data_IF_220983238949
#
_entry.id   IF_220983238949
#
_cell.length_a   1.000
_cell.length_b   1.000
_cell.length_c   1.000
_cell.angle_alpha   90.00
_cell.angle_beta   90.00
_cell.angle_gamma   90.00
#
_symmetry.space_group_name_H-M   'P 1'
#
loop_
_entity.id
_entity.type
_entity.pdbx_description
1 polymer ?
#
# COMPACT_ATOMS: atom_id res chain seq x y z
N UNK A 1 -11.35 -3.82 22.12
CA UNK A 1 -12.35 -2.98 22.83
C UNK A 1 -11.40 -2.03 23.02
N UNK A 2 -10.33 -1.78 23.98
CA UNK A 2 -9.16 -0.86 23.79
C UNK A 2 -8.77 -0.04 22.49
N UNK A 3 -8.06 -1.02 22.10
CA UNK A 3 -7.44 -0.58 20.82
C UNK A 3 -8.44 0.81 19.72
N UNK A 4 -9.95 0.06 19.82
CA UNK A 4 -11.12 0.96 19.29
C UNK A 4 -11.02 2.32 19.96
N UNK A 5 -11.33 2.29 21.11
CA UNK A 5 -11.22 3.25 22.26
C UNK A 5 -9.78 4.44 22.12
N UNK A 6 -8.79 3.96 22.05
CA UNK A 6 -7.63 4.38 21.74
C UNK A 6 -7.40 5.43 20.12
N UNK A 7 -7.91 4.96 19.49
CA UNK A 7 -8.11 5.37 18.01
C UNK A 7 -9.23 6.15 18.11
N UNK A 8 -10.54 6.35 18.83
CA UNK A 8 -11.49 7.43 19.00
C UNK A 8 -10.54 8.10 19.56
N UNK A 9 -10.04 8.33 20.82
CA UNK A 9 -9.39 9.42 21.31
C UNK A 9 -8.45 10.06 20.73
N UNK A 10 -7.67 9.36 19.68
CA UNK A 10 -6.39 10.57 18.86
C UNK A 10 -7.65 11.05 18.03
N UNK A 11 -8.49 10.43 17.49
CA UNK A 11 -9.24 11.06 16.14
C UNK A 11 -9.86 12.21 16.56
N UNK A 12 -10.77 12.40 18.35
CA UNK A 12 -11.25 13.56 18.99
C UNK A 12 -10.39 14.37 18.76
N UNK A 13 -8.86 14.23 19.66
CA UNK A 13 -7.72 14.72 19.36
C UNK A 13 -7.44 16.07 18.39
N UNK A 14 -7.69 15.53 17.21
CA UNK A 14 -7.34 15.53 15.80
C UNK A 14 -8.02 16.22 15.49
N UNK A 15 -9.47 16.16 15.63
CA UNK A 15 -10.55 17.08 15.16
C UNK A 15 -10.54 18.51 15.83
N UNK A 16 -9.80 18.29 17.34
CA UNK A 16 -10.09 19.69 18.18
C UNK A 16 -9.17 20.59 17.59
N UNK A 17 -8.06 20.36 17.11
CA UNK A 17 -6.53 20.66 16.77
C UNK A 17 -7.20 21.57 14.79
N UNK A 18 -7.86 20.21 14.25
CA UNK A 18 -8.55 20.70 13.04
C UNK A 18 -9.34 22.22 13.25
N UNK A 19 -10.35 22.01 14.22
CA UNK A 19 -10.89 23.07 14.25
C UNK A 19 -10.69 23.80 14.95
N UNK A 20 -9.46 24.21 15.66
CA UNK A 20 -8.25 25.39 15.81
C UNK A 20 -7.55 25.52 15.32
N UNK A 21 -7.19 25.25 14.24
CA UNK A 21 -5.96 25.40 13.07
C UNK A 21 -6.69 25.72 11.60
N UNK A 22 -7.64 25.39 11.91
CA UNK A 22 -8.82 25.48 10.26
C UNK A 22 -8.34 27.05 10.08
N UNK A 23 -8.34 27.52 8.69
CA UNK A 23 -7.44 29.19 8.66
C UNK A 23 -8.08 30.01 8.60
N UNK A 24 -8.03 31.05 9.45
CA UNK A 24 -8.31 32.51 9.40
C UNK A 24 -8.07 32.59 7.95
N UNK A 25 -9.30 32.75 7.11
CA UNK A 25 -8.58 33.54 5.96
C UNK A 25 -8.22 34.82 5.71
N UNK A 26 -7.47 35.05 5.02
CA UNK A 26 -6.83 36.20 4.77
C UNK A 26 -5.66 37.51 5.91
N UNK A 27 -5.11 36.66 6.20
CA UNK A 27 -3.68 37.24 7.06
C UNK A 27 -2.72 37.76 6.39
N UNK A 28 -2.44 38.81 5.71
CA UNK A 28 -1.04 39.22 5.34
C UNK A 28 -0.17 39.07 5.66
N UNK A 29 1.17 38.40 5.84
CA UNK A 29 2.14 38.02 6.06
C UNK A 29 2.65 39.07 6.85
N UNK A 30 2.88 39.15 8.92
CA UNK A 30 3.55 40.43 9.44
C UNK A 30 4.54 41.48 8.33
N UNK A 31 4.72 42.03 8.23
CA UNK A 31 5.46 43.24 7.76
C UNK A 31 7.18 43.62 9.08
N UNK A 32 6.85 42.68 9.95
CA UNK A 32 8.18 42.24 10.75
C UNK A 32 8.14 40.98 11.24
N UNK A 33 9.04 40.75 11.58
CA UNK A 33 9.50 38.94 12.03
C UNK A 33 9.61 38.94 13.79
N UNK A 34 8.68 38.81 14.41
CA UNK A 34 8.74 38.88 15.89
C UNK A 34 9.00 37.71 16.76
N UNK A 35 9.21 37.50 17.95
CA UNK A 35 9.53 36.80 19.02
C UNK A 35 8.58 35.96 18.70
N UNK A 36 7.63 36.48 19.11
CA UNK A 36 5.86 35.55 19.03
C UNK A 36 6.02 34.32 17.71
N UNK A 37 6.33 34.35 16.17
CA UNK A 37 6.77 34.28 15.11
C UNK A 37 6.85 32.76 14.99
N UNK A 38 8.11 32.88 15.40
CA UNK A 38 8.71 31.19 15.22
C UNK A 38 8.08 30.41 16.05
N UNK A 39 7.61 30.63 17.39
CA UNK A 39 7.04 29.60 18.78
C UNK A 39 5.92 29.68 17.73
N UNK A 40 5.04 30.80 17.39
CA UNK A 40 4.05 30.52 16.88
C UNK A 40 3.56 29.03 15.60
N UNK A 41 4.45 29.37 14.73
CA UNK A 41 5.35 28.68 13.45
C UNK A 41 5.40 27.22 14.10
N UNK A 42 6.21 26.73 14.73
CA UNK A 42 6.36 25.52 15.21
C UNK A 42 5.34 24.76 16.15
N UNK A 43 4.46 25.65 17.01
CA UNK A 43 3.57 24.97 17.32
C UNK A 43 2.45 24.79 16.37
N UNK A 44 2.35 25.62 15.33
CA UNK A 44 1.39 25.39 14.21
C UNK A 44 1.85 24.02 13.06
N UNK A 45 3.16 23.88 13.07
CA UNK A 45 4.03 22.65 12.21
C UNK A 45 3.62 21.35 13.38
N UNK A 46 3.74 21.40 14.72
CA UNK A 46 3.80 20.28 15.47
C UNK A 46 2.50 20.26 15.23
N UNK A 47 1.23 21.10 15.35
CA UNK A 47 -0.37 20.28 15.56
C UNK A 47 -0.55 19.35 13.83
N UNK A 48 0.12 19.71 13.06
CA UNK A 48 0.23 19.31 11.34
C UNK A 48 0.64 18.23 11.65
N UNK A 49 2.05 17.88 12.25
CA UNK A 49 2.50 16.86 11.95
C UNK A 49 2.06 15.70 13.03
N UNK A 50 1.00 16.01 14.15
CA UNK A 50 0.31 15.42 15.18
C UNK A 50 -1.32 14.79 14.24
N UNK A 51 -1.53 15.86 13.54
CA UNK A 51 -3.11 14.82 12.66
C UNK A 51 -2.50 14.43 11.66
N UNK A 52 -1.26 14.59 11.13
CA UNK A 52 -1.14 13.40 9.78
C UNK A 52 -0.14 11.99 10.55
N UNK A 53 0.25 12.44 11.36
CA UNK A 53 0.66 11.29 12.08
C UNK A 53 -0.24 10.40 12.55
N UNK A 54 -1.26 10.51 12.97
CA UNK A 54 -2.75 10.20 13.35
C UNK A 54 -3.38 9.50 12.24
N UNK A 55 -3.50 10.30 10.94
CA UNK A 55 -3.85 9.87 10.04
C UNK A 55 -3.25 9.09 9.05
N UNK A 56 -2.20 8.71 9.44
CA UNK A 56 -0.54 7.98 8.65
C UNK A 56 -1.18 6.73 9.39
N UNK A 57 -1.36 6.70 10.70
CA UNK A 57 -1.38 5.55 11.85
C UNK A 57 -3.42 5.10 11.23
N UNK A 58 -4.16 5.97 11.04
CA UNK A 58 -5.20 5.44 10.81
C UNK A 58 -5.05 4.67 8.93
N UNK A 59 -4.32 5.01 8.40
CA UNK A 59 -4.19 4.59 7.12
C UNK A 59 -3.31 3.17 7.37
N UNK A 60 -2.25 3.55 8.07
CA UNK A 60 -1.15 1.84 8.44
C UNK A 60 -2.12 0.50 9.26
N UNK A 61 -3.06 1.30 9.99
CA UNK A 61 -4.17 0.29 10.33
C UNK A 61 -5.38 -0.26 9.41
N UNK A 62 -5.69 0.44 8.17
CA UNK A 62 -6.51 -0.05 7.21
C UNK A 62 -5.88 -1.30 6.14
N UNK A 63 -4.01 -0.24 5.61
CA UNK A 63 -3.28 -1.82 5.52
C UNK A 63 -3.17 -2.69 5.91
N UNK A 64 -2.69 -3.05 7.21
CA UNK A 64 -2.29 -3.37 7.87
C UNK A 64 -3.48 -5.17 8.02
N UNK A 65 -4.07 -4.40 8.92
CA UNK A 65 -5.65 -5.24 9.41
C UNK A 65 -6.96 -4.65 8.62
N UNK A 66 -7.18 -4.03 7.64
CA UNK A 66 -8.29 -4.37 6.85
C UNK A 66 -9.65 -3.60 8.26
N UNK A 67 -8.84 -2.45 8.92
CA UNK A 67 -9.64 -1.84 9.77
C UNK A 67 -10.18 -0.49 9.26
N UNK A 68 -11.09 -0.34 9.34
CA UNK A 68 -11.68 0.99 8.34
C UNK A 68 -11.08 2.41 9.49
N UNK A 69 -10.78 3.45 8.70
CA UNK A 69 -10.34 4.44 9.38
C UNK A 69 -11.20 5.31 10.31
N UNK A 70 -11.28 5.86 11.23
CA UNK A 70 -12.60 7.09 11.57
C UNK A 70 -12.55 8.27 11.13
N UNK A 71 -11.53 9.01 10.48
CA UNK A 71 -11.05 10.12 9.90
C UNK A 71 -11.31 9.74 8.31
N UNK A 72 -11.78 11.18 7.67
CA UNK A 72 -11.85 11.21 6.35
C UNK A 72 -10.67 11.95 5.82
N UNK A 73 -10.64 11.63 4.49
CA UNK A 73 -9.37 12.55 3.94
C UNK A 73 -10.19 14.07 3.43
N UNK A 74 -11.09 14.08 3.56
CA UNK A 74 -12.07 15.41 3.48
C UNK A 74 -12.36 15.99 4.34
N UNK A 75 -11.68 15.66 5.92
CA UNK A 75 -11.65 16.67 7.06
C UNK A 75 -10.11 17.69 7.35
N UNK A 76 -9.17 16.59 6.26
CA UNK A 76 -7.74 17.40 6.56
C UNK A 76 -7.81 18.49 5.60
N UNK A 77 -7.79 19.66 5.99
CA UNK A 77 -8.11 20.61 5.24
C UNK A 77 -6.98 21.85 5.70
N UNK A 78 -6.18 21.33 6.79
CA UNK A 78 -4.83 21.48 7.24
C UNK A 78 -3.76 21.49 6.15
N UNK A 79 -3.07 22.41 6.23
CA UNK A 79 -1.98 22.42 5.45
C UNK A 79 -0.71 21.53 5.29
N UNK A 80 -0.68 20.98 4.41
CA UNK A 80 0.86 19.74 5.08
C UNK A 80 2.21 19.96 5.50
N UNK A 81 2.43 19.81 6.62
CA UNK A 81 3.68 20.11 7.17
C UNK A 81 4.67 20.22 6.51
N UNK A 82 5.60 21.31 6.95
CA UNK A 82 6.58 21.89 6.19
C UNK A 82 8.01 20.74 6.28
N UNK A 83 8.30 20.13 5.14
CA UNK A 83 9.57 19.38 5.06
C UNK A 83 11.17 20.24 5.09
N UNK A 84 11.91 19.66 5.58
CA UNK A 84 13.24 19.96 4.37
C UNK A 84 13.98 21.10 5.24
N UNK A 85 14.69 22.11 4.78
CA UNK A 85 15.50 23.00 5.52
C UNK A 85 14.64 23.53 6.18
N UNK A 86 13.69 24.50 5.97
CA UNK A 86 13.18 25.23 7.54
C UNK A 86 12.46 24.24 8.40
N UNK A 87 11.98 23.08 8.65
CA UNK A 87 12.00 22.35 9.37
C UNK A 87 12.99 21.82 10.60
N UNK A 88 14.01 21.71 9.77
CA UNK A 88 15.66 20.83 10.25
C UNK A 88 16.43 22.79 10.64
N UNK A 89 16.20 23.59 10.72
CA UNK A 89 16.58 24.19 11.68
C UNK A 89 16.50 24.72 12.77
N UNK A 90 17.12 24.70 13.49
CA UNK A 90 16.98 24.53 15.66
C UNK A 90 17.83 26.14 16.29
N UNK A 91 17.93 27.33 15.22
CA UNK A 91 18.37 28.71 15.50
C UNK A 91 17.20 29.16 15.18
N UNK A 92 16.75 30.44 15.71
CA UNK A 92 15.67 31.24 15.15
C UNK A 92 15.96 32.49 14.04
N UNK A 93 17.19 32.75 14.33
CA UNK A 93 18.06 33.78 12.94
C UNK A 93 18.15 33.15 12.45
N UNK A 94 18.57 31.90 12.18
CA UNK A 94 18.24 31.13 11.01
C UNK A 94 17.13 30.78 10.08
N UNK A 95 16.34 30.63 10.86
CA UNK A 95 14.59 30.54 10.65
C UNK A 95 13.96 31.62 9.76
N UNK A 96 14.55 32.77 10.51
CA UNK A 96 14.11 34.09 10.09
C UNK A 96 14.75 34.35 8.56
N UNK A 97 15.99 33.96 8.38
CA UNK A 97 16.61 34.10 7.03
C UNK A 97 15.83 33.35 6.02
N UNK A 98 15.94 31.78 6.27
CA UNK A 98 15.26 30.83 5.50
C UNK A 98 13.94 30.70 4.65
N UNK A 99 13.00 31.29 5.90
CA UNK A 99 11.52 31.35 5.98
C UNK A 99 11.61 32.70 4.89
N UNK A 100 12.57 33.98 4.99
CA UNK A 100 12.30 35.09 4.08
C UNK A 100 13.05 34.76 2.73
N UNK A 101 13.85 34.03 2.21
CA UNK A 101 13.67 33.23 1.66
C UNK A 101 12.83 32.46 0.70
N UNK A 102 12.52 31.64 1.13
CA UNK A 102 11.19 30.92 0.90
C UNK A 102 9.75 31.62 0.54
N UNK A 103 9.67 32.97 1.27
CA UNK A 103 8.52 33.67 1.30
C UNK A 103 8.62 34.36 0.15
N UNK A 104 9.78 34.63 -0.61
CA UNK A 104 10.04 35.22 -2.31
C UNK A 104 9.78 34.16 -3.06
N UNK A 105 10.12 32.37 -2.78
CA UNK A 105 9.60 31.50 -3.94
C UNK A 105 8.34 31.31 -3.98
N UNK A 106 7.43 31.38 -2.83
CA UNK A 106 5.77 30.53 -3.21
C UNK A 106 5.10 32.08 -3.39
N UNK A 107 4.66 31.39 -4.40
CA UNK A 107 3.33 32.02 -4.93
C UNK A 107 1.76 31.07 -4.37
N UNK A 108 2.30 30.01 -4.02
CA UNK A 108 0.78 29.04 -3.71
C UNK A 108 0.91 28.90 -1.90
N UNK A 109 -0.17 29.66 -1.48
CA UNK A 109 -0.39 28.74 0.37
C UNK A 109 -0.61 27.14 0.21
N UNK A 110 0.50 26.92 1.53
CA UNK A 110 0.68 25.35 1.44
C UNK A 110 -0.77 24.65 1.47
N UNK A 111 -0.59 23.85 0.68
CA UNK A 111 -1.45 22.34 0.17
C UNK A 111 -2.13 21.69 0.95
N UNK A 112 -2.87 21.09 1.00
CA UNK A 112 -3.24 20.46 1.88
C UNK A 112 -2.93 18.96 1.50
N UNK A 113 -3.17 18.25 2.14
CA UNK A 113 -3.52 16.22 1.68
C UNK A 113 -4.50 16.29 0.75
N UNK A 114 -5.60 17.12 1.39
CA UNK A 114 -7.05 17.10 0.32
C UNK A 114 -7.01 17.83 -0.80
N UNK A 115 -6.06 18.83 -1.05
CA UNK A 115 -6.15 18.81 -2.17
C UNK A 115 -4.90 18.50 -3.56
N UNK A 116 -3.75 17.94 -2.65
CA UNK A 116 -3.01 16.76 -3.08
C UNK A 116 -4.06 16.04 -3.68
N UNK A 117 -5.29 14.87 -3.15
CA UNK A 117 -5.44 14.15 -3.57
C UNK A 117 -6.65 14.55 -4.45
N UNK A 118 -7.36 15.76 -4.45
CA UNK A 118 -8.76 15.90 -5.64
C UNK A 118 -7.93 17.03 -6.86
N UNK A 119 -6.84 17.78 -6.71
CA UNK A 119 -6.25 17.94 -7.78
C UNK A 119 -4.72 17.25 -8.00
N UNK A 120 -4.68 16.95 -9.46
CA UNK A 120 -4.08 16.64 -10.53
C UNK A 120 -2.41 17.01 -10.29
N UNK A 121 -3.16 18.73 -10.56
CA UNK A 121 -1.60 19.53 -10.61
C UNK A 121 -0.84 19.56 -9.39
N UNK A 122 -1.28 19.75 -8.45
CA UNK A 122 -0.94 19.82 -6.99
C UNK A 122 -0.44 18.76 -6.70
N UNK A 123 -1.31 17.13 -7.26
CA UNK A 123 -0.11 15.65 -7.06
C UNK A 123 1.18 15.65 -7.40
N UNK A 124 1.18 15.89 -8.65
CA UNK A 124 2.32 16.11 -9.41
C UNK A 124 3.55 17.18 -8.56
N UNK A 125 2.65 18.92 -8.40
CA UNK A 125 4.16 19.05 -7.48
C UNK A 125 4.26 18.85 -6.29
N UNK A 126 3.53 18.56 -5.47
CA UNK A 126 4.07 17.56 -4.32
C UNK A 126 4.71 16.81 -4.58
N UNK A 127 4.27 15.52 -5.34
CA UNK A 127 5.11 14.24 -5.55
C UNK A 127 6.71 14.37 -6.35
N UNK A 128 6.78 15.36 -6.63
CA UNK A 128 8.36 15.72 -7.45
C UNK A 128 8.87 16.23 -6.16
N UNK A 129 8.58 17.02 -5.44
CA UNK A 129 9.53 17.72 -4.06
C UNK A 129 9.27 16.53 -2.83
N UNK A 130 8.77 15.73 -2.96
CA UNK A 130 8.37 15.22 -1.91
C UNK A 130 9.12 13.95 -0.89
N UNK A 131 9.97 14.26 0.28
CA UNK A 131 10.01 13.15 1.37
C UNK A 131 9.63 11.98 1.55
N UNK A 132 10.72 10.79 2.02
CA UNK A 132 10.16 9.67 1.93
C UNK A 132 8.55 10.00 2.98
N UNK A 133 8.37 10.52 4.10
CA UNK A 133 7.25 10.21 4.92
C UNK A 133 5.95 11.11 4.17
N UNK A 134 6.12 11.84 3.87
CA UNK A 134 4.98 12.50 3.20
C UNK A 134 4.72 11.78 1.85
N UNK A 135 5.72 10.84 0.90
CA UNK A 135 5.56 10.22 0.29
C UNK A 135 4.57 8.95 0.86
N UNK A 136 5.08 8.43 1.70
CA UNK A 136 4.37 7.16 2.18
C UNK A 136 2.54 7.90 2.64
N UNK A 137 2.73 9.05 3.19
CA UNK A 137 1.63 9.56 3.54
C UNK A 137 0.14 9.50 2.64
N UNK A 138 0.82 9.88 1.41
CA UNK A 138 -0.10 9.95 -0.13
C UNK A 138 -0.32 8.90 -0.56
N UNK A 139 0.95 7.61 -0.28
CA UNK A 139 0.38 6.34 -1.00
C UNK A 139 -0.54 5.88 -0.22
N UNK A 140 -0.65 5.66 1.25
CA UNK A 140 -1.20 5.11 2.41
C UNK A 140 -3.04 6.11 2.19
N UNK A 141 -3.06 7.26 1.87
CA UNK A 141 -4.50 8.28 1.43
C UNK A 141 -4.75 7.46 -0.22
N UNK A 142 -4.41 7.57 -0.73
CA UNK A 142 -4.87 7.30 -2.15
C UNK A 142 -5.71 5.65 -2.11
N UNK A 143 -4.37 4.71 -1.22
CA UNK A 143 -5.06 3.37 -0.68
C UNK A 143 -6.44 3.07 -0.07
N UNK A 144 -6.84 4.90 0.89
CA UNK A 144 -8.09 4.27 1.88
C UNK A 144 -8.44 4.86 0.67
N UNK A 145 -8.81 5.86 0.22
CA UNK A 145 -9.77 6.73 -0.75
C UNK A 145 -10.14 5.87 -1.96
N UNK A 146 -9.03 4.94 -2.47
CA UNK A 146 -9.80 3.99 -3.31
C UNK A 146 -10.55 3.10 -3.22
N UNK A 147 -10.21 2.31 -1.79
CA UNK A 147 -11.34 1.67 -0.99
C UNK A 147 -12.25 1.57 -0.49
N UNK A 148 -12.23 3.13 0.42
CA UNK A 148 -13.75 3.69 0.20
C UNK A 148 -14.62 3.65 -0.88
N UNK A 149 -13.97 4.39 -1.66
CA UNK A 149 -14.95 4.32 -3.17
C UNK A 149 -15.09 2.65 -3.64
N UNK A 150 -14.40 1.73 -3.70
CA UNK A 150 -14.60 0.32 -4.15
C UNK A 150 -15.78 -0.48 -3.03
N UNK A 151 -15.73 -0.03 -1.92
CA UNK A 151 -16.78 -0.36 -0.94
C UNK A 151 -17.98 0.61 -1.40
N UNK A 152 -18.27 1.84 -1.52
CA UNK A 152 -19.61 2.48 -1.22
C UNK A 152 -20.12 2.36 -2.75
N UNK A 153 -19.47 1.83 -4.18
CA UNK A 153 -19.72 0.97 -5.52
C UNK A 153 -20.38 -0.42 -4.90
N UNK A 154 -19.74 -0.94 -4.17
CA UNK A 154 -20.29 -2.70 -3.45
C UNK A 154 -21.74 -2.67 -3.17
N UNK A 155 -22.08 -1.29 -2.17
CA UNK A 155 -23.12 -1.02 -1.58
C UNK A 155 -24.35 -1.21 -2.35
N UNK A 156 -25.27 -2.07 -1.29
CA UNK A 156 -26.27 -1.98 -2.35
C UNK A 156 -27.24 -0.91 -2.63
N UNK A 157 -26.99 -0.11 -1.35
CA UNK A 157 -27.70 1.11 -2.19
C UNK A 157 -27.74 2.01 -2.96
N UNK A 158 -26.13 1.94 -3.13
CA UNK A 158 -25.36 2.60 -3.90
C UNK A 158 -25.68 1.90 -5.94
N UNK A 159 -25.43 0.23 -5.61
CA UNK A 159 -26.39 -0.34 -6.68
C UNK A 159 -27.74 0.09 -6.96
N UNK A 160 -28.62 -0.01 -5.85
CA UNK A 160 -29.88 0.20 -6.13
C UNK A 160 -30.09 1.64 -6.80
N UNK A 161 -29.75 2.69 -6.34
CA UNK A 161 -29.78 3.93 -7.42
C UNK A 161 -29.40 3.98 -8.85
N UNK A 162 -27.99 3.29 -8.87
CA UNK A 162 -27.40 3.29 -10.33
C UNK A 162 -27.85 2.35 -11.01
N UNK A 163 -28.56 1.22 -10.96
CA UNK A 163 -28.85 0.27 -11.76
C UNK A 163 -30.72 -0.34 -11.02
N UNK A 164 -31.30 0.16 -11.22
CA UNK A 164 -33.08 -0.03 -10.69
C UNK A 164 -33.25 -1.01 -11.25
N UNK A 165 -33.16 -1.13 -12.22
CA UNK A 165 -33.77 -2.77 -13.20
C UNK A 165 -32.68 -3.64 -13.06
N UNK A 166 -31.74 -4.07 -12.36
CA UNK A 166 -31.30 -5.10 -11.85
C UNK A 166 -31.65 -5.93 -10.83
N UNK A 167 -32.87 -5.26 -9.62
CA UNK A 167 -33.11 -5.63 -9.05
C UNK A 167 -34.62 -6.49 -8.90
N UNK A 168 -35.36 -6.32 -9.96
CA UNK A 168 -36.29 -6.74 -10.83
C UNK A 168 -35.76 -8.15 -10.77
N UNK A 169 -34.66 -8.17 -11.48
CA UNK A 169 -34.27 -10.10 -11.69
C UNK A 169 -33.95 -10.84 -10.56
N UNK A 170 -33.27 -9.98 -9.23
CA UNK A 170 -32.41 -11.08 -8.64
C UNK A 170 -33.50 -11.86 -7.44
N UNK A 171 -34.47 -12.47 -7.72
CA UNK A 171 -35.23 -12.67 -6.33
C UNK A 171 -34.60 -14.05 -5.42
N UNK A 172 -33.42 -14.34 -6.18
CA UNK A 172 -32.46 -15.71 -5.74
C UNK A 172 -31.14 -15.04 -4.78
N UNK A 173 -31.44 -14.88 -2.97
CA UNK A 173 -30.07 -14.71 -2.34
C UNK A 173 -28.75 -15.43 -2.37
N UNK A 174 -29.34 -16.89 -2.78
CA UNK A 174 -27.65 -17.50 -2.71
C UNK A 174 -26.98 -17.55 -3.50
N UNK A 175 -26.85 -16.78 -4.43
CA UNK A 175 -25.99 -16.44 -5.64
C UNK A 175 -25.23 -14.66 -5.98
N UNK A 176 -24.68 -14.61 -4.74
CA UNK A 176 -24.51 -13.09 -4.64
C UNK A 176 -22.13 -13.55 -5.24
N UNK A 177 -22.82 -13.38 -6.15
CA UNK A 177 -20.65 -13.34 -6.62
C UNK A 177 -20.25 -12.51 -6.30
N UNK A 178 -19.50 -12.39 -5.54
CA UNK A 178 -18.30 -11.72 -4.95
C UNK A 178 -17.46 -11.15 -5.90
N UNK A 179 -17.59 -11.18 -7.11
CA UNK A 179 -16.57 -10.73 -8.15
C UNK A 179 -16.81 -10.57 -9.43
N UNK A 180 -18.28 -10.96 -9.71
CA UNK A 180 -18.80 -10.61 -11.17
C UNK A 180 -20.18 -9.96 -11.13
N UNK A 181 -19.85 -8.50 -10.90
CA UNK A 181 -20.47 -7.42 -11.29
C UNK A 181 -19.58 -6.57 -11.98
N UNK A 182 -19.55 -5.98 -12.95
CA UNK A 182 -18.65 -5.42 -14.08
C UNK A 182 -18.17 -4.40 -13.49
N UNK A 183 -16.87 -3.68 -12.64
CA UNK A 183 -17.07 -2.47 -12.50
C UNK A 183 -17.19 -1.30 -13.43
N UNK A 184 -18.36 -0.60 -12.52
CA UNK A 184 -18.99 0.39 -13.73
C UNK A 184 -17.83 1.37 -14.15
N UNK A 185 -17.98 1.69 -15.24
CA UNK A 185 -17.23 2.34 -16.00
C UNK A 185 -16.41 3.63 -15.97
N UNK A 186 -17.14 4.00 -14.69
CA UNK A 186 -16.61 5.17 -13.76
C UNK A 186 -15.15 5.07 -13.16
N UNK A 187 -15.96 4.00 -12.33
CA UNK A 187 -15.07 2.94 -11.74
C UNK A 187 -13.73 2.69 -12.40
N UNK A 188 -13.73 1.99 -13.43
CA UNK A 188 -12.98 1.79 -13.94
C UNK A 188 -11.74 2.86 -14.45
N UNK A 189 -12.29 3.88 -15.15
CA UNK A 189 -11.50 5.23 -15.50
C UNK A 189 -11.31 5.29 -14.65
N UNK A 190 -11.24 5.58 -13.01
CA UNK A 190 -11.12 6.02 -11.96
C UNK A 190 -9.87 5.31 -11.01
N UNK A 191 -10.10 3.82 -11.78
CA UNK A 191 -8.86 2.97 -10.93
C UNK A 191 -7.52 3.41 -12.11
N UNK A 192 -7.74 3.76 -13.40
CA UNK A 192 -6.85 3.67 -14.42
C UNK A 192 -6.48 5.23 -13.71
N UNK A 193 -7.04 5.82 -13.88
CA UNK A 193 -6.38 7.63 -13.35
C UNK A 193 -5.62 6.97 -11.85
N UNK A 194 -6.09 6.21 -10.66
CA UNK A 194 -5.53 6.56 -9.49
C UNK A 194 -4.14 5.33 -9.80
N UNK A 195 -4.06 4.57 -11.31
CA UNK A 195 -2.70 3.93 -11.23
C UNK A 195 -1.39 4.49 -11.52
N UNK A 196 -2.06 6.00 -11.95
CA UNK A 196 -1.23 6.80 -12.78
C UNK A 196 -0.27 7.50 -11.55
N UNK A 197 -1.23 8.43 -10.57
CA UNK A 197 -0.71 8.72 -9.31
C UNK A 197 -0.11 7.93 -8.56
N UNK A 198 -0.60 6.64 -8.25
CA UNK A 198 0.07 5.45 -7.67
C UNK A 198 2.10 5.48 -8.24
N UNK A 199 1.78 5.27 -9.79
CA UNK A 199 3.23 5.50 -10.77
C UNK A 199 3.74 6.62 -9.71
N UNK A 200 3.47 7.69 -10.33
CA UNK A 200 4.33 8.75 -9.95
C UNK A 200 4.91 9.23 -8.73
N UNK A 201 3.92 8.22 -7.42
CA UNK A 201 4.52 8.26 -5.98
C UNK A 201 5.12 6.85 -5.86
N UNK A 202 5.88 6.30 -7.16
CA UNK A 202 6.59 5.13 -7.28
C UNK A 202 8.27 5.28 -6.44
N UNK A 203 8.81 4.85 -5.09
CA UNK A 203 10.02 4.87 -5.15
C UNK A 203 10.84 4.59 -5.70
N UNK A 204 12.12 5.28 -5.42
CA UNK A 204 13.53 5.12 -6.15
C UNK A 204 13.83 3.86 -6.03
N UNK A 205 13.63 3.15 -7.61
CA UNK A 205 14.51 1.53 -7.59
C UNK A 205 16.22 0.83 -6.73
N UNK A 206 16.75 2.33 -6.08
CA UNK A 206 17.77 2.22 -5.41
C UNK A 206 17.74 1.69 -3.75
N UNK A 207 16.60 2.20 -3.93
CA UNK A 207 16.16 1.78 -1.85
C UNK A 207 16.61 0.23 -1.27
N UNK A 208 17.30 -0.30 -2.76
CA UNK A 208 17.58 -1.52 -2.13
C UNK A 208 19.15 -1.60 -2.30
N UNK A 209 19.97 -1.46 -1.89
CA UNK A 209 20.10 -1.73 -0.07
C UNK A 209 20.34 -0.52 0.93
N UNK A 210 19.16 0.27 0.89
CA UNK A 210 19.53 1.09 1.64
C UNK A 210 19.42 0.31 3.68
N UNK A 211 20.17 1.31 4.48
CA UNK A 211 19.82 0.50 5.95
C UNK A 211 18.96 1.75 6.66
N UNK A 212 18.49 2.96 5.89
CA UNK A 212 17.65 3.65 6.20
C UNK A 212 16.04 2.99 6.26
N UNK A 213 15.61 2.89 7.73
CA UNK A 213 14.13 2.55 7.94
C UNK A 213 13.31 3.37 7.18
N UNK A 214 13.24 4.70 6.99
CA UNK A 214 12.04 5.04 6.13
C UNK A 214 12.19 4.93 4.68
N UNK A 215 13.03 4.85 4.37
CA UNK A 215 13.21 4.35 2.45
C UNK A 215 12.94 3.05 2.67
N UNK A 216 13.18 1.95 3.65
CA UNK A 216 12.48 0.45 3.84
C UNK A 216 10.82 0.46 3.78
N UNK A 217 10.50 1.15 4.76
CA UNK A 217 8.89 1.42 4.86
C UNK A 217 8.59 1.83 3.72
N UNK A 218 8.98 3.24 3.55
CA UNK A 218 8.03 3.57 2.19
C UNK A 218 8.02 2.55 0.68
N UNK A 219 9.24 1.55 0.16
CA UNK A 219 9.41 0.41 -0.76
C UNK A 219 8.05 -0.26 -0.10
N UNK A 220 8.16 -1.08 1.15
CA UNK A 220 7.44 -2.06 1.25
C UNK A 220 5.91 -1.44 1.89
N UNK A 221 5.68 -0.35 2.20
CA UNK A 221 4.27 -0.20 2.09
C UNK A 221 3.82 0.35 0.48
N UNK A 222 4.87 1.08 -0.27
CA UNK A 222 4.10 1.06 -1.80
C UNK A 222 4.14 -0.51 -2.52
N UNK A 223 4.97 -1.66 -2.37
CA UNK A 223 5.00 -2.88 -2.75
C UNK A 223 3.61 -3.68 -2.22
N UNK A 224 3.35 -3.77 -1.00
CA UNK A 224 2.30 -4.40 -0.09
C UNK A 224 0.42 -3.52 -0.96
N UNK A 225 0.83 -2.61 -0.60
CA UNK A 225 -0.13 -1.65 -1.04
C UNK A 225 -1.08 -1.70 -3.05
N UNK A 226 0.34 -2.00 -4.00
CA UNK A 226 -0.05 -2.27 -4.90
C UNK A 226 -0.18 -4.45 -4.93
N UNK A 227 0.07 -4.44 -4.23
CA UNK A 227 -0.60 -6.28 -3.80
C UNK A 227 -2.21 -6.08 -3.66
N UNK A 228 -2.70 -5.38 -2.87
CA UNK A 228 -4.01 -5.68 -1.49
C UNK A 228 -4.45 -4.59 -2.34
N UNK A 229 -4.34 -3.83 -3.64
CA UNK A 229 -5.22 -3.08 -4.45
C UNK A 229 -6.15 -4.48 -5.13
N UNK A 230 -5.32 -5.36 -5.72
CA UNK A 230 -5.34 -6.06 -6.83
C UNK A 230 -6.49 -7.80 -5.75
N UNK A 231 -5.64 -8.24 -5.19
CA UNK A 231 -5.90 -8.69 -3.87
C UNK A 231 -6.44 -8.56 -2.45
N UNK A 232 -7.13 -8.50 -2.04
CA UNK A 232 -7.66 -8.30 -0.32
C UNK A 232 -6.99 -9.19 -0.09
N UNK A 233 -6.66 -8.49 1.39
CA UNK A 233 -6.03 -9.22 2.38
C UNK A 233 -6.54 -10.40 2.83
N UNK A 234 -8.05 -10.14 3.82
CA UNK A 234 -8.87 -11.30 3.74
C UNK A 234 -8.88 -11.92 3.30
N UNK A 235 -8.83 -11.95 2.00
CA UNK A 235 -9.10 -13.25 0.66
C UNK A 235 -7.37 -14.07 0.74
N UNK A 236 -6.33 -13.37 0.56
CA UNK A 236 -5.40 -13.95 0.69
C UNK A 236 -5.42 -14.69 2.09
N UNK A 237 -5.75 -14.18 3.71
CA UNK A 237 -5.73 -15.18 4.70
C UNK A 237 -6.78 -16.11 4.41
N UNK A 238 -8.22 -16.02 3.52
CA UNK A 238 -9.14 -16.90 4.03
C UNK A 238 -8.53 -18.29 2.58
N UNK A 239 -7.65 -17.69 1.53
CA UNK A 239 -7.45 -19.11 0.78
C UNK A 239 -6.50 -19.98 1.59
N UNK A 240 -5.67 -19.68 2.64
CA UNK A 240 -5.11 -20.25 3.36
C UNK A 240 -5.87 -20.87 4.66
N UNK A 241 -7.49 -20.87 4.88
CA UNK A 241 -7.72 -21.17 5.71
C UNK A 241 -7.48 -20.54 7.39
N UNK A 242 -7.06 -19.51 6.69
CA UNK A 242 -6.72 -18.40 8.70
C UNK A 242 -7.76 -18.11 8.99
N UNK A 243 -8.41 -18.27 9.93
CA UNK A 243 -9.63 -18.06 10.76
C UNK A 243 -10.82 -17.79 9.71
N UNK A 244 -10.71 -18.89 9.09
CA UNK A 244 -11.92 -19.13 7.59
C UNK A 244 -12.61 -20.26 7.71
N UNK A 245 -13.94 -20.32 7.30
CA UNK A 245 -14.79 -21.68 7.58
C UNK A 245 -14.49 -21.96 5.96
N UNK A 246 -14.62 -23.54 6.06
CA UNK A 246 -14.73 -24.19 4.76
C UNK A 246 -15.51 -23.51 3.43
N UNK A 247 -16.52 -23.02 3.65
CA UNK A 247 -17.28 -22.23 3.13
C UNK A 247 -16.58 -20.87 2.37
N UNK A 248 -15.90 -20.05 3.04
CA UNK A 248 -15.31 -18.89 3.05
C UNK A 248 -14.24 -18.96 2.12
N UNK A 249 -13.02 -20.48 2.55
CA UNK A 249 -12.36 -21.13 1.89
C UNK A 249 -12.64 -21.15 0.60
N UNK A 250 -13.84 -22.08 0.03
CA UNK A 250 -14.05 -22.22 -0.97
C UNK A 250 -14.38 -21.04 -2.38
N UNK A 251 -14.90 -20.21 -1.66
CA UNK A 251 -15.63 -18.83 -2.28
C UNK A 251 -14.22 -18.28 -2.52
N UNK A 252 -13.41 -17.64 -1.30
CA UNK A 252 -11.62 -17.24 -1.90
C UNK A 252 -10.91 -17.90 -2.60
N UNK A 253 -11.15 -19.38 -2.93
CA UNK A 253 -10.67 -19.97 -4.30
C UNK A 253 -11.03 -19.84 -5.15
N UNK A 254 -12.55 -19.58 -5.10
CA UNK A 254 -12.78 -19.18 -6.50
C UNK A 254 -12.72 -18.10 -7.19
N UNK A 255 -12.66 -17.05 -6.10
CA UNK A 255 -12.51 -15.34 -6.80
C UNK A 255 -10.83 -15.20 -6.98
N UNK A 256 -10.31 -16.15 -6.61
CA UNK A 256 -8.84 -15.88 -6.39
C UNK A 256 -8.28 -16.87 -7.90
N UNK A 257 -8.83 -17.72 -8.44
CA UNK A 257 -9.42 -18.19 -9.57
C UNK A 257 -9.71 -17.37 -10.66
N UNK A 258 -10.86 -17.02 -10.35
CA UNK A 258 -11.30 -16.10 -11.50
C UNK A 258 -9.94 -14.46 -11.26
N UNK A 259 -10.04 -14.36 -10.59
CA UNK A 259 -8.76 -13.11 -10.67
C UNK A 259 -7.61 -13.73 -11.77
N UNK A 260 -6.92 -14.92 -11.42
CA UNK A 260 -6.30 -15.30 -12.45
C UNK A 260 -6.03 -15.15 -13.85
N UNK A 261 -7.80 -15.74 -13.84
CA UNK A 261 -7.69 -15.13 -15.40
C UNK A 261 -8.52 -14.28 -16.03
N UNK A 262 -8.04 -13.22 -15.17
CA UNK A 262 -7.84 -11.42 -15.56
C UNK A 262 -6.74 -11.38 -16.67
N UNK A 263 -6.42 -10.08 -16.95
CA UNK A 263 -5.39 -9.73 -17.62
C UNK A 263 -4.36 -9.85 -17.12
N UNK A 264 -3.43 -10.48 -17.82
CA UNK A 264 -2.03 -11.21 -17.56
C UNK A 264 -1.16 -10.05 -16.78
N UNK A 265 -1.31 -9.02 -17.43
CA UNK A 265 -0.33 -7.81 -17.26
C UNK A 265 -0.24 -7.60 -15.23
N UNK A 266 -1.47 -7.25 -15.36
CA UNK A 266 -2.18 -6.77 -13.77
C UNK A 266 -1.87 -8.24 -12.67
N UNK A 267 -1.24 -9.01 -13.18
CA UNK A 267 -1.29 -10.36 -12.28
C UNK A 267 0.30 -10.49 -12.32
N UNK A 268 1.45 -10.17 -13.70
CA UNK A 268 2.80 -9.90 -13.79
C UNK A 268 3.21 -8.58 -12.92
N UNK A 269 2.43 -7.74 -13.06
CA UNK A 269 2.47 -6.49 -12.05
C UNK A 269 2.75 -6.71 -10.56
N UNK A 270 1.52 -7.55 -10.01
CA UNK A 270 1.34 -8.12 -8.11
C UNK A 270 2.48 -9.13 -8.33
N UNK A 271 2.79 -10.15 -8.81
CA UNK A 271 4.47 -11.29 -8.81
C UNK A 271 5.33 -10.67 -8.66
N UNK A 272 5.72 -9.32 -9.54
CA UNK A 272 6.83 -8.84 -9.48
C UNK A 272 6.95 -7.52 -8.04
N UNK A 273 5.92 -6.95 -7.67
CA UNK A 273 5.28 -6.67 -6.51
C UNK A 273 5.92 -7.54 -4.93
N UNK A 274 5.52 -8.77 -5.51
CA UNK A 274 5.57 -9.60 -4.48
C UNK A 274 6.60 -10.06 -4.24
N UNK A 275 7.70 -10.48 -5.36
CA UNK A 275 8.90 -11.05 -5.34
C UNK A 275 9.93 -9.73 -4.61
N UNK A 276 9.81 -8.79 -5.42
CA UNK A 276 10.45 -7.66 -4.75
C UNK A 276 10.38 -7.38 -3.11
N UNK A 277 9.01 -7.35 -2.51
CA UNK A 277 8.82 -7.46 -0.76
C UNK A 277 9.80 -8.72 -0.62
N UNK A 278 9.69 -9.81 -0.95
CA UNK A 278 9.72 -10.68 -0.22
C UNK A 278 11.70 -10.64 -0.77
N UNK A 279 12.16 -10.82 -1.78
CA UNK A 279 13.61 -10.59 -1.40
C UNK A 279 14.30 -9.42 -0.73
N UNK A 280 13.81 -8.11 -0.87
CA UNK A 280 13.75 -7.33 0.40
C UNK A 280 13.74 -7.42 2.09
N UNK A 281 12.78 -8.79 2.44
CA UNK A 281 12.79 -8.71 3.63
C UNK A 281 13.34 -9.93 3.66
N UNK A 282 13.20 -11.06 3.02
CA UNK A 282 14.39 -12.20 3.65
C UNK A 282 15.57 -11.86 3.50
N UNK A 283 16.24 -10.92 2.64
CA UNK A 283 18.10 -10.49 3.43
C UNK A 283 18.10 -9.79 4.38
N UNK A 284 16.87 -9.34 5.20
CA UNK A 284 16.60 -8.77 6.63
C UNK A 284 17.27 -9.19 8.16
N UNK A 285 18.19 -8.91 8.74
CA UNK A 285 18.30 -9.76 10.10
C UNK A 285 17.47 -8.83 11.55
N UNK A 286 17.37 -8.05 11.51
CA UNK A 286 16.55 -6.92 12.54
C UNK A 286 15.33 -6.37 11.84
N UNK A 287 14.42 -7.18 11.78
CA UNK A 287 12.84 -6.52 11.69
C UNK A 287 12.38 -5.62 12.64
N UNK A 288 12.07 -4.82 12.21
CA UNK A 288 10.87 -4.18 12.97
C UNK A 288 9.48 -4.12 12.88
N UNK A 289 8.64 -3.85 13.53
CA UNK A 289 6.81 -4.39 14.09
C UNK A 289 6.38 -4.36 12.54
N UNK A 290 6.56 -3.78 11.61
CA UNK A 290 5.79 -3.39 10.34
C UNK A 290 6.47 -4.37 9.36
N UNK A 291 7.70 -4.81 9.16
CA UNK A 291 8.30 -5.65 8.28
C UNK A 291 7.61 -7.08 8.33
N UNK A 292 7.04 -8.04 9.53
CA UNK A 292 6.95 -8.95 8.98
C UNK A 292 5.63 -9.16 8.97
N UNK A 293 4.78 -8.11 8.83
CA UNK A 293 3.71 -8.02 8.14
C UNK A 293 3.40 -7.64 6.92
N UNK A 294 4.29 -6.76 6.59
CA UNK A 294 4.46 -6.66 4.93
C UNK A 294 5.38 -8.04 4.23
N UNK A 295 6.12 -8.83 4.75
CA UNK A 295 6.86 -9.87 4.50
C UNK A 295 5.44 -11.45 3.91
N UNK A 296 4.91 -11.28 5.21
CA UNK A 296 3.66 -11.88 5.26
C UNK A 296 2.69 -11.93 4.13
N UNK A 297 2.45 -10.65 3.94
CA UNK A 297 1.49 -10.58 2.44
C UNK A 297 2.48 -11.28 1.16
N UNK A 298 3.65 -10.92 0.92
CA UNK A 298 4.21 -11.13 0.06
C UNK A 298 4.38 -12.33 -0.32
N UNK A 299 4.87 -13.01 0.96
CA UNK A 299 4.93 -14.38 1.08
C UNK A 299 3.61 -15.70 0.96
N UNK A 300 2.25 -15.07 1.69
CA UNK A 300 0.90 -15.26 1.60
C UNK A 300 0.57 -15.20 -0.35
N UNK A 301 0.97 -14.03 -1.02
CA UNK A 301 0.42 -13.88 -2.32
C UNK A 301 1.22 -14.89 -2.83
N UNK A 302 2.88 -14.93 -2.86
CA UNK A 302 3.43 -15.84 -4.25
C UNK A 302 3.33 -17.35 -3.49
N UNK A 303 2.85 -17.56 -2.16
CA UNK A 303 2.20 -19.21 -2.09
C UNK A 303 0.90 -19.54 -2.98
N UNK A 304 -0.20 -18.15 -3.13
CA UNK A 304 -1.34 -18.55 -3.36
C UNK A 304 -1.26 -18.43 -4.71
N UNK A 305 -0.34 -17.79 -5.64
CA UNK A 305 0.18 -17.72 -7.08
C UNK A 305 0.63 -18.84 -7.46
N UNK A 306 1.53 -19.21 -6.97
CA UNK A 306 2.20 -20.61 -6.85
C UNK A 306 1.23 -22.17 -7.00
N UNK A 307 0.29 -22.16 -6.32
CA UNK A 307 -0.78 -22.78 -5.81
C UNK A 307 -1.99 -23.20 -6.55
N UNK A 308 -2.64 -22.34 -7.21
CA UNK A 308 -3.60 -22.02 -7.77
C UNK A 308 -3.26 -21.50 -9.40
N UNK A 309 -2.32 -20.71 -9.53
CA UNK A 309 -2.03 -20.15 -11.01
C UNK A 309 -1.80 -21.32 -11.86
N UNK A 310 -2.03 -21.01 -13.46
CA UNK A 310 -1.42 -21.74 -14.27
C UNK A 310 0.02 -21.35 -14.97
N UNK A 311 0.97 -21.97 -15.55
CA UNK A 311 2.01 -21.58 -15.97
C UNK A 311 2.04 -20.89 -16.78
N UNK A 312 0.56 -20.64 -17.90
CA UNK A 312 0.51 -19.61 -18.66
C UNK A 312 0.54 -18.37 -18.13
N UNK A 313 0.77 -17.53 -17.25
CA UNK A 313 0.82 -16.30 -16.99
C UNK A 313 2.02 -15.49 -16.98
N UNK A 314 3.05 -16.61 -16.87
CA UNK A 314 4.72 -16.74 -16.76
C UNK A 314 5.38 -16.61 -18.17
N UNK A 315 4.45 -17.28 -19.14
CA UNK A 315 4.86 -17.42 -20.58
C UNK A 315 4.86 -16.37 -21.22
N UNK A 316 5.93 -16.31 -21.97
CA UNK A 316 5.93 -15.35 -23.17
C UNK A 316 5.21 -15.35 -24.72
N UNK A 317 4.35 -14.36 -25.56
CA UNK A 317 3.88 -14.52 -26.23
C UNK A 317 5.10 -14.89 -27.29
N UNK A 318 5.97 -15.06 -27.42
CA UNK A 318 6.97 -15.43 -28.53
C UNK A 318 7.57 -16.89 -27.94
N UNK A 319 6.89 -17.78 -28.94
CA UNK A 319 7.53 -19.05 -29.23
C UNK A 319 8.58 -19.52 -30.16
N UNK A 320 8.79 -18.26 -30.79
CA UNK A 320 10.11 -18.41 -31.58
C UNK A 320 11.29 -18.69 -31.25
N UNK A 321 11.64 -18.81 -30.43
CA UNK A 321 12.95 -18.38 -30.12
C UNK A 321 13.81 -19.67 -29.23
N UNK A 322 13.48 -20.44 -28.87
CA UNK A 322 13.95 -21.85 -27.93
C UNK A 322 15.51 -22.35 -28.88
N UNK A 323 15.79 -21.39 -29.06
CA UNK A 323 17.20 -21.75 -29.30
C UNK A 323 18.14 -20.83 -28.93
N UNK A 324 19.08 -21.01 -27.46
CA UNK A 324 19.95 -20.77 -26.57
C UNK A 324 20.09 -20.21 -25.37
N UNK A 325 20.53 -20.95 -24.48
CA UNK A 325 20.94 -20.73 -23.07
C UNK A 325 20.78 -19.05 -22.71
N UNK A 326 19.00 -19.15 -22.53
CA UNK A 326 18.53 -18.07 -21.86
C UNK A 326 18.62 -17.78 -20.64
N UNK A 327 19.49 -16.90 -19.89
CA UNK A 327 20.07 -16.80 -18.58
C UNK A 327 18.44 -16.67 -17.46
N UNK A 328 18.64 -17.02 -17.06
CA UNK A 328 17.14 -17.22 -16.07
C UNK A 328 16.73 -15.45 -15.26
N UNK A 329 15.66 -15.04 -15.48
CA UNK A 329 15.18 -13.91 -15.14
C UNK A 329 14.59 -13.79 -13.95
N UNK A 330 15.90 -12.74 -12.98
CA UNK A 330 15.94 -12.70 -11.70
C UNK A 330 14.62 -11.52 -11.35
N UNK A 331 13.34 -11.75 -11.13
CA UNK A 331 11.76 -10.86 -11.11
C UNK A 331 12.53 -9.82 -9.79
N UNK A 332 13.39 -10.00 -9.14
CA UNK A 332 13.63 -9.20 -7.70
C UNK A 332 14.50 -8.30 -8.38
N UNK A 333 15.55 -8.40 -9.05
CA UNK A 333 16.59 -7.38 -9.68
C UNK A 333 16.06 -6.79 -10.47
N UNK A 334 14.87 -6.60 -11.06
CA UNK A 334 14.76 -5.53 -12.52
C UNK A 334 14.96 -4.15 -11.74
N UNK A 335 15.93 -3.90 -12.47
CA UNK A 335 16.72 -2.47 -12.14
C UNK A 335 15.82 -1.30 -13.13
N UNK A 336 15.64 -1.98 -14.20
CA UNK A 336 15.24 -0.89 -15.42
C UNK A 336 13.71 -0.33 -15.16
N UNK A 337 13.03 0.74 -15.89
CA UNK A 337 11.58 0.90 -15.82
C UNK A 337 11.49 0.05 -17.20
N UNK A 338 11.78 0.07 -18.46
CA UNK A 338 11.98 -0.83 -19.70
C UNK A 338 11.78 -2.18 -19.26
N UNK A 339 12.56 -2.72 -18.65
CA UNK A 339 12.86 -4.35 -18.22
C UNK A 339 11.56 -5.08 -17.22
N UNK A 340 10.55 -3.71 -16.62
CA UNK A 340 9.59 -4.14 -15.78
C UNK A 340 8.72 -3.83 -16.62
N UNK A 341 8.14 -3.08 -17.56
CA UNK A 341 7.56 -2.71 -18.35
C UNK A 341 7.42 -4.05 -19.44
N UNK A 342 8.91 -4.77 -19.72
CA UNK A 342 8.52 -5.59 -20.91
C UNK A 342 8.24 -7.00 -19.88
N UNK A 343 8.34 -6.85 -18.64
CA UNK A 343 8.04 -8.12 -18.01
C UNK A 343 6.76 -7.84 -18.00
N UNK A 344 5.86 -7.02 -17.77
CA UNK A 344 4.36 -6.28 -17.19
C UNK A 344 3.98 -7.06 -18.42
N UNK A 345 4.34 -6.54 -20.13
CA UNK A 345 3.28 -6.72 -21.19
C UNK A 345 3.38 -7.75 -21.86
N UNK A 346 4.63 -8.17 -21.72
CA UNK A 346 5.10 -9.58 -22.59
C UNK A 346 5.74 -10.84 -22.27
N UNK A 347 5.81 -11.04 -20.48
CA UNK A 347 6.33 -12.19 -20.01
C UNK A 347 7.49 -12.45 -19.71
N UNK A 348 8.05 -13.63 -20.04
CA UNK A 348 8.90 -14.08 -20.17
C UNK A 348 9.26 -15.48 -20.70
N UNK A 349 9.83 -16.16 -21.43
CA UNK A 349 9.76 -17.38 -21.92
C UNK A 349 10.70 -18.42 -21.62
N UNK A 350 11.83 -18.18 -20.53
CA UNK A 350 12.75 -18.91 -19.37
C UNK A 350 12.63 -19.15 -18.29
N UNK A 351 13.36 -19.15 -17.55
CA UNK A 351 13.21 -19.88 -16.07
C UNK A 351 13.04 -18.30 -15.10
N UNK A 352 11.98 -17.77 -14.52
CA UNK A 352 11.70 -17.25 -12.99
C UNK A 352 12.18 -17.52 -12.31
N UNK A 353 13.46 -16.57 -11.80
CA UNK A 353 14.02 -16.62 -10.10
C UNK A 353 13.77 -15.71 -9.56
N UNK A 354 13.43 -15.77 -8.09
CA UNK A 354 13.53 -14.71 -7.11
C UNK A 354 14.09 -15.37 -6.07
N UNK A 355 15.17 -14.66 -5.23
CA UNK A 355 16.00 -14.03 -4.17
C UNK A 355 15.34 -15.67 -2.88
N UNK A 356 15.58 -16.40 -2.50
CA UNK A 356 15.37 -17.32 -1.60
C UNK A 356 14.50 -18.31 -1.81
N UNK A 357 13.66 -17.81 -2.60
CA UNK A 357 12.74 -18.79 -3.16
C UNK A 357 13.36 -19.65 -4.32
N UNK A 358 13.94 -19.30 -5.15
CA UNK A 358 14.25 -20.13 -6.53
C UNK A 358 13.47 -20.04 -7.82
N UNK A 359 13.18 -21.00 -8.43
CA UNK A 359 12.53 -20.55 -9.93
C UNK A 359 11.35 -20.61 -9.29
N UNK A 360 10.28 -20.01 -10.12
CA UNK A 360 8.96 -19.76 -9.84
C UNK A 360 7.95 -20.62 -11.27
N UNK A 361 8.21 -22.05 -10.80
CA UNK A 361 7.13 -22.55 -11.62
C UNK A 361 5.74 -22.97 -10.82
N UNK A 362 4.42 -22.42 -10.92
CA UNK A 362 3.41 -22.74 -10.49
C UNK A 362 3.30 -23.93 -11.18
N UNK A 363 2.21 -24.27 -9.46
CA UNK A 363 1.90 -26.37 -9.56
C UNK A 363 3.57 -26.76 -8.31
N UNK A 364 4.28 -26.06 -8.60
CA UNK A 364 5.41 -26.89 -7.66
C UNK A 364 5.92 -26.24 -6.60
N UNK A 365 5.86 -27.24 -5.19
CA UNK A 365 6.18 -26.87 -3.51
C UNK A 365 5.62 -25.43 -3.69
N UNK A 366 4.66 -25.12 -3.42
CA UNK A 366 4.10 -23.48 -3.06
C UNK A 366 4.47 -23.66 -1.46
N UNK A 367 4.67 -24.85 -0.78
CA UNK A 367 4.97 -24.52 0.78
C UNK A 367 6.57 -23.81 0.88
N UNK A 368 7.35 -24.30 0.21
CA UNK A 368 8.85 -23.70 0.08
C UNK A 368 8.79 -22.27 0.45
N UNK A 369 8.18 -21.54 -0.42
CA UNK A 369 7.68 -19.86 0.08
C UNK A 369 7.44 -19.51 1.37
N UNK A 370 6.42 -20.45 2.20
CA UNK A 370 6.14 -20.29 3.32
C UNK A 370 6.99 -21.05 4.32
N UNK A 371 7.95 -21.34 4.23
CA UNK A 371 8.86 -22.65 5.17
C UNK A 371 10.11 -21.35 5.11
N UNK A 372 10.53 -20.82 4.06
CA UNK A 372 12.10 -19.71 3.93
C UNK A 372 11.31 -18.95 4.78
N UNK A 373 9.90 -18.04 4.83
CA UNK A 373 9.53 -17.01 5.29
C UNK A 373 9.76 -17.55 7.07
N UNK A 374 9.20 -18.89 7.48
CA UNK A 374 9.07 -19.23 8.74
C UNK A 374 10.84 -19.26 8.99
N UNK A 375 11.60 -19.99 8.64
CA UNK A 375 12.90 -19.40 9.10
C UNK A 375 13.18 -18.14 9.37
N UNK A 376 13.18 -17.22 8.24
CA UNK A 376 13.60 -16.15 8.58
C UNK A 376 12.48 -15.24 9.76
N UNK A 377 11.73 -15.08 9.73
CA UNK A 377 10.78 -14.95 10.86
C UNK A 377 11.52 -15.71 12.45
N UNK A 378 11.18 -16.63 12.10
CA UNK A 378 12.08 -17.23 13.83
C UNK A 378 13.63 -17.08 13.85
N UNK A 379 14.47 -16.51 12.94
CA UNK A 379 15.87 -16.01 13.44
C UNK A 379 15.49 -14.41 13.80
N UNK A 380 14.36 -14.14 14.19
CA UNK A 380 13.85 -12.32 14.35
C UNK A 380 14.41 -12.35 15.74
N UNK A 381 15.50 -11.19 16.58
CA UNK A 381 15.09 -11.29 17.95
C UNK A 381 14.46 -10.41 18.52
N UNK A 382 14.80 -8.88 17.58
CA UNK A 382 14.11 -7.56 17.89
C UNK A 382 12.29 -7.95 17.80
N UNK A 383 11.29 -8.46 16.77
CA UNK A 383 10.21 -8.89 17.35
C UNK A 383 9.58 -10.31 17.44
N UNK A 384 10.45 -10.83 17.84
CA UNK A 384 10.42 -12.49 18.91
C UNK A 384 8.83 -12.99 18.76
N UNK A 385 8.14 -11.98 19.40
CA UNK A 385 6.81 -12.17 19.95
C UNK A 385 5.77 -12.61 18.35
N UNK A 386 5.56 -11.11 18.17
CA UNK A 386 5.05 -11.15 16.52
C UNK A 386 5.79 -12.23 15.43
N UNK A 387 6.68 -12.07 15.56
CA UNK A 387 7.53 -13.01 14.51
C UNK A 387 7.10 -14.36 14.54
N UNK A 388 7.65 -14.80 15.64
CA UNK A 388 6.78 -17.07 16.27
C UNK A 388 5.67 -16.39 15.99
N UNK A 389 5.08 -15.83 16.37
CA UNK A 389 3.38 -15.89 16.24
C UNK A 389 2.49 -16.46 14.86
N UNK A 390 3.52 -15.17 13.88
CA UNK A 390 3.19 -15.41 11.93
C UNK A 390 3.59 -16.91 12.09
N UNK A 391 5.08 -16.92 12.75
CA UNK A 391 5.41 -18.02 12.21
C UNK A 391 4.95 -19.65 12.54
N UNK A 392 4.45 -19.65 13.60
CA UNK A 392 3.87 -20.99 14.35
C UNK A 392 2.55 -20.80 13.47
N UNK A 393 1.46 -19.66 13.09
CA UNK A 393 0.63 -19.86 12.21
C UNK A 393 1.26 -20.08 11.04
N UNK A 394 1.86 -19.95 10.10
CA UNK A 394 2.08 -20.29 8.90
C UNK A 394 2.87 -21.84 8.66
N UNK A 395 3.05 -22.25 9.55
CA UNK A 395 3.91 -23.78 9.82
C UNK A 395 2.11 -24.66 9.60
N UNK A 396 1.60 -24.23 10.71
CA UNK A 396 0.05 -25.08 10.67
C UNK A 396 -0.43 -25.42 9.55
N UNK A 397 -0.60 -23.74 8.49
CA UNK A 397 -1.14 -23.85 6.84
C UNK A 397 -0.48 -24.75 6.46
N UNK A 398 0.99 -24.81 6.30
CA UNK A 398 2.11 -25.54 5.67
C UNK A 398 1.63 -27.19 5.70
N UNK A 399 1.53 -27.43 7.28
CA UNK A 399 0.46 -29.08 7.70
C UNK A 399 -0.45 -29.03 7.16
N UNK A 400 -2.03 -28.34 7.03
CA UNK A 400 -3.20 -28.46 6.54
C UNK A 400 -3.61 -28.47 7.43
N UNK A 401 -3.36 -27.84 8.41
CA UNK A 401 -3.92 -27.52 10.22
C UNK A 401 -4.76 -26.45 10.04
N UNK A 402 -5.70 -25.82 10.61
CA UNK A 402 -6.21 -24.52 10.54
C UNK A 402 -5.47 -23.59 11.73
N UNK A 403 -5.10 -22.46 11.16
CA UNK A 403 -3.80 -21.36 11.89
C UNK A 403 -4.59 -20.88 13.05
N UNK A 404 -5.69 -21.03 13.55
CA UNK A 404 -6.11 -20.75 14.92
C UNK A 404 -7.26 -22.11 15.31
N UNK A 405 -6.29 -22.45 16.32
CA UNK A 405 -6.04 -23.08 18.06
C UNK A 405 -5.52 -22.56 18.88
#
# INVERSE_FOLDING_TARGET
MEISYERSLLTTLCYNRIATRARPRGHNPPESIDHTQWETWVAAQSDYWFIYSVWLFECLTKIFFDIRPHMNTEDLEVPLPQTGSLWNVTDRLEWAKVFKEQLRDQVSGGDSLKTAIYDSDAMQKIAAGTDGLLRILLITTLFVEESVELQLTKSRLTEMVSNPSILARTRNPTTRQFFERGIPLRLQNRIKYMDTEFNLLRPSLYAFPSTDALSIMDACIYHKTQIIRHVHLQGLYALAGWKASKAHVDIAKRDFRLWLSGPKPTIRKCVWHAAVLFSTLHSRRDMVLWEPMCFLTGAMFMWAYLKYADGTVVQGLSADCVTGNQKALRLDRLMSEDEIKSWIEHGFSGDVHVTGIGNLIPGECPNMVLNELTKCLLAQTGTANLSSGIAKAVMRICHGLPASD
#
